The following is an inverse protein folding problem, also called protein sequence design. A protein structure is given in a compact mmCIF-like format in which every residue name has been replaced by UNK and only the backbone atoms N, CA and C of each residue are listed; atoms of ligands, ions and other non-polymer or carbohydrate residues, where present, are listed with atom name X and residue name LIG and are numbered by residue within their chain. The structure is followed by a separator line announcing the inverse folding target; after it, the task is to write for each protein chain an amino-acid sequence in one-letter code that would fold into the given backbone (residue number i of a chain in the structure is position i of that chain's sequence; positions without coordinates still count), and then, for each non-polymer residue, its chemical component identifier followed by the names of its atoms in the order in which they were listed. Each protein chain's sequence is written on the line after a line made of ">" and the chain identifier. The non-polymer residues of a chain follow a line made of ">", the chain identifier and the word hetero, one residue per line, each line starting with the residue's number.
data_IF_945899322966
#
_entry.id   IF_945899322966
#
_cell.length_a   1.000
_cell.length_b   1.000
_cell.length_c   1.000
_cell.angle_alpha   90.00
_cell.angle_beta   90.00
_cell.angle_gamma   90.00
#
_symmetry.space_group_name_H-M   'P 1'
#
loop_
_entity.id
_entity.type
_entity.pdbx_description
1 polymer ?
#
# COMPACT_ATOMS: atom_id res chain seq x y z
N UNK A 1 18.01 10.89 -3.28
CA UNK A 1 16.81 11.50 -3.72
C UNK A 1 15.84 10.77 -3.19
N UNK A 2 14.62 11.21 -2.05
CA UNK A 2 13.76 10.70 -1.54
C UNK A 2 12.18 11.01 -2.14
N UNK A 3 11.44 9.91 -2.84
CA UNK A 3 10.17 10.15 -3.09
C UNK A 3 8.99 9.57 -2.43
N UNK A 4 7.64 10.17 -2.45
CA UNK A 4 6.62 9.95 -1.70
C UNK A 4 5.62 9.34 -2.94
N UNK A 5 5.24 8.26 -2.64
CA UNK A 5 4.06 7.43 -3.77
C UNK A 5 3.12 7.40 -2.80
N UNK A 6 1.85 7.92 -3.25
CA UNK A 6 0.41 8.16 -2.62
C UNK A 6 -0.62 7.31 -3.47
N UNK A 7 -0.67 6.35 -3.67
CA UNK A 7 -2.32 5.36 -4.19
C UNK A 7 -3.29 6.40 -3.63
N UNK A 8 -4.40 7.23 -4.24
CA UNK A 8 -5.62 7.63 -4.04
C UNK A 8 -6.65 6.50 -3.83
N UNK A 9 -7.56 6.20 -2.70
CA UNK A 9 -8.49 5.50 -2.63
C UNK A 9 -9.93 5.84 -3.64
N UNK A 10 -10.06 5.07 -4.20
CA UNK A 10 -11.32 4.76 -4.85
C UNK A 10 -12.47 4.20 -4.12
N UNK A 11 -13.55 3.93 -4.48
CA UNK A 11 -14.92 3.77 -3.96
C UNK A 11 -14.80 2.23 -3.38
N UNK A 12 -13.72 1.27 -3.61
CA UNK A 12 -13.86 -0.12 -3.21
C UNK A 12 -12.84 0.14 -1.85
N UNK A 13 -11.95 0.67 -1.98
CA UNK A 13 -11.05 0.64 -0.69
C UNK A 13 -11.55 1.55 0.57
N UNK A 14 -12.48 2.68 0.10
CA UNK A 14 -13.30 3.39 1.07
C UNK A 14 -14.32 2.45 1.64
N UNK A 15 -14.66 1.90 0.89
CA UNK A 15 -16.08 0.93 1.35
C UNK A 15 -15.04 -0.38 2.44
N UNK A 16 -13.92 -0.38 2.53
CA UNK A 16 -13.08 -1.43 2.88
C UNK A 16 -13.17 -2.57 2.60
N UNK A 17 -13.19 -2.90 0.92
CA UNK A 17 -13.11 -3.63 0.14
C UNK A 17 -11.56 -4.06 0.15
N UNK A 18 -11.48 -5.35 0.63
CA UNK A 18 -9.58 -5.58 0.27
C UNK A 18 -9.48 -6.58 -0.84
N UNK A 19 -8.43 -6.06 -1.43
CA UNK A 19 -7.68 -7.21 -2.87
C UNK A 19 -7.70 -8.10 -2.80
N UNK A 20 -7.75 -9.14 -3.69
CA UNK A 20 -7.78 -10.55 -4.07
C UNK A 20 -6.34 -10.80 -3.18
N UNK A 21 -6.14 -11.73 -2.79
CA UNK A 21 -4.87 -12.26 -1.85
C UNK A 21 -3.51 -12.98 -2.83
N UNK A 22 -3.74 -13.34 -4.30
CA UNK A 22 -2.80 -12.69 -4.96
C UNK A 22 -2.56 -11.93 -4.84
N UNK A 23 -2.95 -10.75 -5.36
CA UNK A 23 -2.71 -9.26 -4.97
C UNK A 23 -2.13 -8.89 -4.13
N UNK A 24 -2.72 -9.05 -3.02
CA UNK A 24 -1.77 -8.75 -1.66
C UNK A 24 -0.51 -9.41 -1.78
N UNK A 25 -0.11 -10.65 -1.99
CA UNK A 25 0.81 -11.73 -2.06
C UNK A 25 2.24 -10.60 -2.97
N UNK A 26 1.97 -10.58 -4.19
CA UNK A 26 2.37 -10.13 -5.20
C UNK A 26 2.86 -8.51 -4.68
N UNK A 27 2.27 -7.81 -3.75
CA UNK A 27 2.60 -6.38 -3.08
C UNK A 27 3.43 -6.75 -2.08
N UNK A 28 3.32 -7.57 -1.10
CA UNK A 28 3.97 -8.31 -0.08
C UNK A 28 5.28 -8.48 -0.29
N UNK A 29 5.59 -9.27 -1.37
CA UNK A 29 7.13 -9.59 -2.18
C UNK A 29 7.91 -8.25 -2.38
N UNK A 30 6.89 -7.51 -3.22
CA UNK A 30 7.45 -6.25 -3.68
C UNK A 30 8.54 -5.20 -3.01
N UNK A 31 7.33 -5.33 -2.06
CA UNK A 31 7.50 -4.54 -0.47
C UNK A 31 8.84 -4.78 0.31
N UNK A 32 8.71 -6.05 0.19
CA UNK A 32 9.87 -6.99 0.81
C UNK A 32 11.31 -6.92 -0.34
N UNK A 33 11.22 -6.72 -1.27
CA UNK A 33 12.29 -6.66 -2.21
C UNK A 33 12.80 -5.40 -2.10
N UNK A 34 11.86 -4.54 -2.06
CA UNK A 34 12.06 -2.73 -1.57
C UNK A 34 13.07 -2.27 -0.27
N UNK A 35 12.15 -3.44 0.70
CA UNK A 35 12.81 -2.83 2.12
C UNK A 35 14.14 -3.43 2.16
N UNK A 36 14.46 -4.86 1.60
CA UNK A 36 16.29 -5.43 1.66
C UNK A 36 16.62 -4.80 0.75
N UNK A 37 16.24 -4.02 -0.48
CA UNK A 37 17.44 -2.98 -1.21
C UNK A 37 17.85 -1.84 -0.08
N UNK A 38 17.03 -1.55 0.92
CA UNK A 38 17.03 -0.30 1.78
C UNK A 38 16.14 1.19 0.78
N UNK A 39 15.63 0.37 -0.01
CA UNK A 39 14.96 1.83 -0.73
C UNK A 39 13.31 2.06 -0.02
N UNK A 40 12.67 0.97 0.54
CA UNK A 40 11.54 1.45 1.51
C UNK A 40 11.75 1.71 2.67
N UNK A 41 11.56 2.92 2.72
CA UNK A 41 11.65 4.22 4.18
C UNK A 41 10.83 3.73 5.10
N UNK A 42 9.05 3.42 4.05
CA UNK A 42 7.88 3.74 5.24
C UNK A 42 6.56 3.48 3.90
N UNK A 43 6.02 2.45 4.59
CA UNK A 43 4.65 1.61 3.83
C UNK A 43 3.81 1.44 4.55
N UNK A 44 2.93 2.36 4.87
CA UNK A 44 1.62 2.78 5.95
C UNK A 44 0.14 2.85 4.93
N UNK A 45 -0.73 1.74 5.37
CA UNK A 45 -1.78 1.70 4.76
C UNK A 45 -2.75 2.90 5.08
N UNK A 46 -3.72 3.77 4.19
CA UNK A 46 -4.22 4.66 4.92
C UNK A 46 -5.30 4.36 4.73
N UNK A 47 -6.12 4.49 6.24
CA UNK A 47 -7.83 4.44 6.83
C UNK A 47 -8.75 5.15 5.31
N UNK A 48 -10.08 4.77 5.27
CA UNK A 48 -11.03 5.55 4.69
C UNK A 48 -11.42 6.85 5.49
N UNK A 49 -11.64 7.33 4.48
CA UNK A 49 -11.88 8.86 4.85
C UNK A 49 -13.23 9.21 5.52
N UNK A 50 -13.90 7.99 5.98
CA UNK A 50 -15.18 8.06 7.02
C UNK A 50 -14.37 7.88 8.56
N UNK A 51 -12.87 7.63 8.67
CA UNK A 51 -12.45 7.60 9.55
C UNK A 51 -11.31 8.48 10.59
N UNK A 52 -11.69 9.69 9.12
CA UNK A 52 -11.06 10.72 9.64
C UNK A 52 -10.97 12.01 8.45
#
# INVERSE_FOLDING_TARGET
>A
MRFMVIVKADNNTEAGVLPEEKLLTEMGKYNDELAKAGDLLAGEGLQPSSKG
#
